data_IF_509941129303
#
_entry.id   IF_509941129303
#
_cell.length_a   1.000
_cell.length_b   1.000
_cell.length_c   1.000
_cell.angle_alpha   90.00
_cell.angle_beta   90.00
_cell.angle_gamma   90.00
#
_symmetry.space_group_name_H-M   'P 1'
#
loop_
_entity.id
_entity.type
_entity.pdbx_description
1 polymer ?
#
# COMPACT_ATOMS: atom_id res chain seq x y z
N UNK A 1 -11.45 32.54 11.68
CA UNK A 1 -11.84 30.95 11.20
C UNK A 1 -13.29 31.39 10.43
N UNK A 2 -12.79 31.02 9.23
CA UNK A 2 -14.00 31.13 7.79
C UNK A 2 -14.83 29.97 8.01
N UNK A 3 -15.95 30.68 8.67
CA UNK A 3 -17.35 30.19 8.88
C UNK A 3 -17.90 29.61 7.60
N UNK A 4 -17.43 30.14 6.51
CA UNK A 4 -17.87 30.12 5.46
C UNK A 4 -17.51 28.55 4.40
N UNK A 5 -16.65 28.02 4.63
CA UNK A 5 -16.53 26.71 4.49
C UNK A 5 -16.63 25.65 4.37
N UNK A 6 -17.42 25.36 6.15
CA UNK A 6 -17.43 24.76 6.96
C UNK A 6 -19.41 24.18 6.84
N UNK A 7 -19.67 23.22 6.42
CA UNK A 7 -21.15 22.61 6.95
C UNK A 7 -21.78 22.08 7.72
N UNK A 8 -22.46 22.18 8.73
CA UNK A 8 -23.28 22.00 9.23
C UNK A 8 -24.35 21.31 8.90
N UNK A 9 -24.33 19.92 9.12
CA UNK A 9 -25.59 18.86 8.38
C UNK A 9 -26.10 18.96 9.82
N UNK A 10 -27.81 18.89 9.62
CA UNK A 10 -28.56 18.56 10.74
C UNK A 10 -29.61 17.41 10.06
N UNK A 11 -29.97 16.53 10.73
CA UNK A 11 -30.93 15.50 10.86
C UNK A 11 -31.45 15.69 11.91
N UNK A 12 -33.09 15.82 11.92
CA UNK A 12 -34.09 15.87 13.00
C UNK A 12 -35.37 15.75 12.29
N UNK A 13 -36.11 15.04 12.84
CA UNK A 13 -37.69 14.54 11.77
C UNK A 13 -38.96 15.43 12.26
N UNK A 14 -38.20 16.24 13.53
CA UNK A 14 -39.16 17.13 14.04
C UNK A 14 -38.86 18.67 13.25
N UNK A 15 -39.85 19.07 12.07
CA UNK A 15 -39.69 20.41 11.49
C UNK A 15 -39.55 21.53 12.52
N UNK A 16 -39.89 21.55 13.35
CA UNK A 16 -39.89 22.88 14.84
C UNK A 16 -38.80 23.17 15.14
N UNK A 17 -37.89 22.22 15.32
CA UNK A 17 -36.75 22.07 15.98
C UNK A 17 -35.75 22.53 14.73
N UNK A 18 -35.57 21.24 14.03
CA UNK A 18 -34.91 21.55 12.33
C UNK A 18 -35.06 22.84 12.33
N UNK A 19 -36.12 23.57 12.02
CA UNK A 19 -36.22 25.00 11.45
C UNK A 19 -35.55 26.04 12.48
N UNK A 20 -35.67 25.83 13.89
CA UNK A 20 -35.06 26.57 15.08
C UNK A 20 -33.40 26.38 14.40
N UNK A 21 -32.84 25.52 14.58
CA UNK A 21 -31.48 25.08 14.40
C UNK A 21 -31.07 25.99 13.35
N UNK A 22 -31.63 25.57 11.94
CA UNK A 22 -31.28 26.42 10.42
C UNK A 22 -31.26 27.66 10.83
N UNK A 23 -32.36 27.99 11.56
CA UNK A 23 -32.46 29.57 11.59
C UNK A 23 -31.53 30.26 12.82
N UNK A 24 -30.98 29.66 13.27
CA UNK A 24 -30.13 30.17 14.92
C UNK A 24 -28.62 29.76 14.31
N UNK A 25 -28.12 29.06 13.18
CA UNK A 25 -27.13 28.66 12.98
C UNK A 25 -27.03 29.37 11.14
N UNK A 26 -27.83 29.61 10.74
CA UNK A 26 -27.35 31.05 9.07
C UNK A 26 -27.31 32.09 10.13
N UNK A 27 -27.96 32.43 11.19
CA UNK A 27 -27.75 34.06 11.92
C UNK A 27 -26.67 34.22 12.30
N UNK A 28 -26.02 33.06 12.85
CA UNK A 28 -24.26 33.21 13.46
C UNK A 28 -23.15 33.02 11.87
N UNK A 29 -24.11 32.89 10.84
CA UNK A 29 -23.18 32.75 9.61
C UNK A 29 -22.46 31.69 9.04
N UNK A 30 -23.33 30.08 9.64
CA UNK A 30 -22.91 28.85 9.29
C UNK A 30 -23.65 28.43 8.30
N UNK A 31 -22.85 27.74 7.64
CA UNK A 31 -23.85 26.92 6.29
C UNK A 31 -24.62 25.82 6.82
N UNK A 32 -25.88 25.53 6.38
CA UNK A 32 -26.66 24.72 7.13
C UNK A 32 -27.19 23.68 5.97
N UNK A 33 -26.98 22.05 5.90
CA UNK A 33 -28.10 21.27 4.96
C UNK A 33 -28.49 20.91 6.24
N UNK A 34 -30.17 20.54 5.96
CA UNK A 34 -31.44 19.88 7.06
C UNK A 34 -31.76 18.51 5.89
N UNK A 35 -31.98 17.69 7.00
CA UNK A 35 -32.72 16.57 6.06
C UNK A 35 -33.83 16.20 7.77
N UNK A 36 -34.67 14.95 6.87
CA UNK A 36 -35.73 14.90 7.37
C UNK A 36 -35.87 13.40 8.25
N UNK A 37 -34.41 12.47 7.45
CA UNK A 37 -34.52 11.29 8.02
C UNK A 37 -32.84 10.94 7.69
N UNK A 38 -32.56 9.73 8.70
CA UNK A 38 -30.77 9.32 7.99
C UNK A 38 -31.33 8.78 6.85
N UNK A 39 -31.71 8.03 5.97
CA UNK A 39 -31.54 7.63 4.82
C UNK A 39 -31.61 9.12 3.84
N UNK A 40 -32.40 10.31 3.79
CA UNK A 40 -32.22 11.07 3.20
C UNK A 40 -30.83 11.85 2.89
N UNK A 41 -30.19 12.22 4.44
CA UNK A 41 -28.98 12.28 4.69
C UNK A 41 -27.40 11.51 3.98
N UNK A 42 -27.76 10.02 3.98
CA UNK A 42 -26.93 9.19 3.04
C UNK A 42 -27.45 9.42 1.90
N UNK A 43 -28.22 9.12 0.70
CA UNK A 43 -28.57 9.80 0.00
C UNK A 43 -28.16 10.88 -0.77
N UNK A 44 -27.95 12.06 0.30
CA UNK A 44 -27.48 13.05 -0.35
C UNK A 44 -25.98 12.94 -0.89
N UNK A 45 -24.73 12.04 -0.36
CA UNK A 45 -23.72 11.70 -0.57
C UNK A 45 -23.46 13.26 0.11
N UNK A 46 -22.58 13.45 1.59
CA UNK A 46 -21.83 14.64 2.27
C UNK A 46 -20.92 14.81 1.49
N UNK A 47 -20.30 15.95 1.07
CA UNK A 47 -19.24 16.44 0.69
C UNK A 47 -17.53 16.32 1.48
N UNK A 48 -16.95 16.25 0.62
CA UNK A 48 -15.64 15.70 1.43
C UNK A 48 -15.00 17.21 1.58
N UNK A 49 -15.76 18.09 2.84
CA UNK A 49 -15.05 19.08 3.43
C UNK A 49 -15.51 19.19 4.69
N UNK A 50 -15.01 20.46 5.31
CA UNK A 50 -14.93 20.62 7.25
C UNK A 50 -16.11 20.44 7.27
N UNK A 51 -16.83 19.58 8.69
CA UNK A 51 -18.56 19.52 8.52
C UNK A 51 -18.47 18.98 9.90
N UNK A 52 -19.39 19.11 10.40
CA UNK A 52 -19.83 18.31 11.56
C UNK A 52 -21.76 17.80 11.24
N UNK A 53 -22.06 16.62 12.12
CA UNK A 53 -23.24 16.47 11.77
C UNK A 53 -24.03 16.54 13.51
N UNK A 54 -25.05 17.37 13.73
CA UNK A 54 -26.18 17.35 14.66
C UNK A 54 -27.07 16.40 14.14
N UNK A 55 -27.95 15.41 14.90
CA UNK A 55 -27.86 13.96 14.83
C UNK A 55 -29.15 13.70 15.66
N UNK A 56 -30.95 13.74 15.78
CA UNK A 56 -31.59 12.64 16.75
C UNK A 56 -31.33 11.76 16.79
N UNK A 57 -31.12 11.26 17.54
CA UNK A 57 -31.17 9.43 18.31
C UNK A 57 -32.35 9.37 18.27
N UNK A 58 -33.30 9.83 18.29
CA UNK A 58 -34.87 9.22 18.19
C UNK A 58 -35.22 9.33 16.82
N UNK A 59 -34.61 8.83 15.70
CA UNK A 59 -35.07 9.33 14.12
C UNK A 59 -36.05 7.64 13.77
N UNK A 60 -37.37 8.27 12.97
CA UNK A 60 -37.79 7.32 12.35
C UNK A 60 -37.22 6.36 11.29
N UNK A 61 -37.09 4.76 11.39
CA UNK A 61 -36.80 3.81 10.61
C UNK A 61 -35.31 3.80 10.77
N UNK A 62 -34.19 4.31 10.12
CA UNK A 62 -32.85 4.06 10.48
C UNK A 62 -32.57 5.09 12.11
N UNK A 63 -32.29 4.41 13.00
CA UNK A 63 -32.23 5.58 14.09
C UNK A 63 -30.56 5.96 13.87
N UNK A 64 -30.70 7.19 14.65
CA UNK A 64 -29.27 8.43 14.66
C UNK A 64 -28.30 7.29 14.65
N UNK A 65 -28.10 6.25 15.73
CA UNK A 65 -27.01 5.33 16.30
C UNK A 65 -27.20 4.52 15.20
N UNK A 66 -27.75 3.97 14.46
CA UNK A 66 -27.73 3.37 13.50
C UNK A 66 -26.59 4.10 12.34
N UNK A 67 -27.66 5.13 12.04
CA UNK A 67 -26.72 5.96 11.21
C UNK A 67 -24.71 6.43 11.60
N UNK A 68 -25.26 6.60 12.42
CA UNK A 68 -23.49 6.89 12.98
C UNK A 68 -22.82 5.55 12.60
N UNK A 69 -23.41 4.26 13.05
CA UNK A 69 -22.78 2.75 12.50
C UNK A 69 -22.33 2.70 10.72
N UNK A 70 -23.54 3.09 10.02
CA UNK A 70 -23.44 2.86 9.04
C UNK A 70 -22.11 4.43 8.12
N UNK A 71 -21.92 5.03 8.80
CA UNK A 71 -20.65 6.12 8.71
C UNK A 71 -19.87 6.09 8.46
N UNK A 72 -19.45 5.15 9.76
CA UNK A 72 -17.91 4.37 10.16
C UNK A 72 -17.59 3.08 9.11
N UNK A 73 -18.82 2.65 8.73
CA UNK A 73 -18.97 1.25 7.42
C UNK A 73 -18.30 1.73 6.44
N UNK A 74 -19.00 2.87 5.67
CA UNK A 74 -18.84 3.59 4.32
C UNK A 74 -17.49 4.32 4.15
N UNK A 75 -16.39 4.54 6.26
CA UNK A 75 -15.14 5.36 6.31
C UNK A 75 -15.73 7.01 5.64
N UNK A 76 -17.05 7.49 6.24
CA UNK A 76 -17.17 8.94 6.75
C UNK A 76 -17.18 9.28 7.45
N UNK A 77 -15.85 9.86 7.74
CA UNK A 77 -15.69 10.68 8.94
C UNK A 77 -16.02 12.12 9.43
N UNK A 78 -17.00 12.15 9.55
CA UNK A 78 -17.65 13.74 10.40
C UNK A 78 -18.23 13.48 11.39
N UNK A 79 -17.41 14.46 12.14
CA UNK A 79 -17.94 14.51 14.06
C UNK A 79 -19.52 14.60 14.32
N UNK A 80 -19.96 14.30 15.00
CA UNK A 80 -21.29 13.66 15.59
C UNK A 80 -21.48 14.05 16.82
N UNK A 81 -22.69 15.04 16.44
CA UNK A 81 -23.01 15.69 17.89
C UNK A 81 -24.72 15.37 17.73
N UNK A 82 -24.79 14.47 19.16
CA UNK A 82 -26.17 13.73 18.89
C UNK A 82 -27.28 14.81 20.61
N UNK A 83 -28.61 14.66 19.49
CA UNK A 83 -29.70 15.38 20.46
C UNK A 83 -30.22 14.40 20.80
N UNK A 84 -31.03 14.51 22.11
CA UNK A 84 -31.90 13.38 22.25
C UNK A 84 -33.38 14.04 23.27
N UNK A 85 -34.55 13.79 23.03
CA UNK A 85 -35.54 14.01 24.34
C UNK A 85 -35.54 13.09 25.34
N UNK A 86 -34.35 12.19 25.42
CA UNK A 86 -34.76 11.51 26.23
C UNK A 86 -32.91 10.57 27.20
N UNK A 87 -32.57 11.44 27.56
CA UNK A 87 -31.05 10.93 28.21
C UNK A 87 -31.23 10.00 29.28
N UNK A 88 -31.57 8.80 28.83
CA UNK A 88 -31.00 7.54 29.76
C UNK A 88 -29.69 7.42 29.27
N UNK A 89 -29.15 6.80 30.62
CA UNK A 89 -27.60 6.88 30.78
C UNK A 89 -27.20 5.65 29.76
N UNK A 90 -27.68 4.57 29.69
CA UNK A 90 -27.37 3.54 28.28
C UNK A 90 -27.00 4.52 26.97
N UNK A 91 -27.63 4.80 26.31
CA UNK A 91 -28.23 5.69 25.24
C UNK A 91 -26.73 6.74 24.67
N UNK A 92 -26.82 7.07 25.98
CA UNK A 92 -25.34 8.44 25.60
C UNK A 92 -24.11 7.86 25.91
N UNK A 93 -23.93 6.63 26.61
CA UNK A 93 -22.76 5.82 26.77
C UNK A 93 -22.38 4.99 25.81
N UNK A 94 -23.95 4.37 25.43
CA UNK A 94 -23.38 3.75 23.58
C UNK A 94 -22.95 4.76 22.79
N UNK A 95 -23.58 6.00 22.46
CA UNK A 95 -22.98 6.96 21.72
C UNK A 95 -21.48 7.59 21.88
N UNK A 96 -21.58 7.26 22.99
CA UNK A 96 -20.29 7.98 23.58
C UNK A 96 -19.35 7.16 23.07
N UNK A 97 -19.39 5.82 23.49
CA UNK A 97 -19.00 4.14 22.65
C UNK A 97 -18.41 4.24 21.38
N UNK A 98 -19.35 4.76 20.71
CA UNK A 98 -19.88 4.66 19.03
C UNK A 98 -18.73 5.77 18.70
N UNK A 99 -18.63 6.86 19.29
CA UNK A 99 -17.29 7.64 18.67
C UNK A 99 -18.31 9.08 18.09
N UNK A 100 -19.17 9.10 19.01
CA UNK A 100 -19.68 10.34 19.11
C UNK A 100 -18.96 11.58 19.65
N UNK A 101 -18.89 12.44 19.27
CA UNK A 101 -18.01 13.92 19.65
C UNK A 101 -19.02 14.64 21.26
N UNK A 102 -19.90 15.00 20.94
CA UNK A 102 -20.70 15.27 21.98
C UNK A 102 -22.11 15.06 22.37
N UNK A 103 -22.77 15.35 23.34
CA UNK A 103 -24.39 14.94 23.35
C UNK A 103 -24.87 15.69 24.08
N UNK A 104 -26.26 16.71 23.40
CA UNK A 104 -26.91 17.53 23.90
C UNK A 104 -28.52 17.16 24.49
N UNK A 105 -29.30 17.37 25.85
CA UNK A 105 -30.34 16.84 25.96
C UNK A 105 -31.17 17.70 25.88
N UNK A 106 -32.35 17.71 24.97
CA UNK A 106 -33.41 18.42 25.06
C UNK A 106 -34.19 18.31 25.84
N UNK A 107 -34.87 19.97 26.56
CA UNK A 107 -34.14 21.01 25.91
C UNK A 107 -33.07 21.59 26.49
N UNK A 108 -32.32 21.97 25.49
CA UNK A 108 -30.77 22.82 25.27
C UNK A 108 -30.83 23.88 25.15
N UNK A 109 -29.61 24.90 25.87
CA UNK A 109 -29.31 25.85 25.54
C UNK A 109 -28.74 26.75 24.10
N UNK A 110 -29.01 27.72 23.18
CA UNK A 110 -28.38 27.81 22.50
C UNK A 110 -27.25 28.21 22.18
N UNK A 111 -26.46 28.30 22.93
CA UNK A 111 -25.05 28.79 23.65
C UNK A 111 -24.53 27.30 23.61
N UNK A 112 -25.18 26.20 24.46
CA UNK A 112 -24.71 24.98 24.25
C UNK A 112 -24.54 24.15 22.79
N UNK A 113 -25.30 24.42 21.84
CA UNK A 113 -25.33 23.75 21.02
C UNK A 113 -24.35 24.38 19.70
N UNK A 114 -24.02 25.88 20.10
CA UNK A 114 -22.84 27.00 18.98
C UNK A 114 -22.15 26.62 19.75
N UNK A 115 -22.16 25.83 20.75
CA UNK A 115 -20.27 25.52 21.33
C UNK A 115 -19.85 24.20 21.17
N UNK A 116 -20.68 23.27 20.90
CA UNK A 116 -20.69 21.48 20.66
C UNK A 116 -20.09 21.83 18.99
N UNK A 117 -20.87 22.46 18.40
CA UNK A 117 -20.76 22.96 16.60
C UNK A 117 -19.20 22.88 16.20
N UNK A 118 -19.31 24.48 17.03
CA UNK A 118 -17.51 25.21 16.85
C UNK A 118 -16.32 23.54 17.38
N UNK A 119 -16.69 22.89 18.57
CA UNK A 119 -15.78 22.18 18.85
C UNK A 119 -15.77 20.96 17.91
N UNK A 120 -16.65 20.48 17.47
CA UNK A 120 -17.04 19.49 16.48
C UNK A 120 -15.90 19.87 15.60
N UNK A 121 -16.34 21.28 14.53
CA UNK A 121 -16.03 21.89 13.36
C UNK A 121 -14.26 21.93 13.59
N UNK A 122 -14.12 22.20 14.86
CA UNK A 122 -12.44 22.41 15.26
C UNK A 122 -11.67 21.18 15.54
N UNK A 123 -12.08 19.95 15.70
CA UNK A 123 -11.90 18.58 15.92
C UNK A 123 -11.66 17.89 14.51
N UNK A 124 -12.86 18.48 13.93
CA UNK A 124 -12.82 18.16 11.94
C UNK A 124 -11.81 18.34 11.17
N UNK A 125 -11.50 20.00 11.90
CA UNK A 125 -10.43 21.07 11.02
C UNK A 125 -8.59 19.70 11.29
N UNK A 126 -8.92 19.52 12.51
CA UNK A 126 -7.50 19.51 13.11
C UNK A 126 -6.88 17.99 12.93
N UNK A 127 -8.26 16.81 13.05
CA UNK A 127 -8.17 15.64 12.12
C UNK A 127 -7.80 15.57 10.77
N UNK A 128 -8.31 16.21 9.69
CA UNK A 128 -8.42 16.00 8.38
C UNK A 128 -6.44 16.72 7.98
N UNK A 129 -6.23 18.13 9.03
CA UNK A 129 -4.70 18.86 9.16
C UNK A 129 -3.35 17.80 9.51
N UNK A 130 -3.80 16.59 10.50
CA UNK A 130 -3.41 15.90 10.54
C UNK A 130 -3.22 14.36 9.19
N UNK A 131 -4.32 14.22 9.26
CA UNK A 131 -4.53 12.90 8.13
C UNK A 131 -3.50 13.80 6.64
N UNK A 132 -3.81 14.90 6.39
CA UNK A 132 -3.05 15.57 5.06
C UNK A 132 -1.94 15.45 4.74
N UNK A 133 -1.61 15.71 6.65
CA UNK A 133 -0.20 15.76 6.60
C UNK A 133 1.06 14.26 6.70
N UNK A 134 -0.09 13.57 7.43
CA UNK A 134 0.60 12.42 7.21
C UNK A 134 0.49 11.48 5.61
N UNK A 135 -0.14 11.80 4.88
CA UNK A 135 -0.42 11.66 3.72
C UNK A 135 0.47 12.17 2.66
N UNK A 136 1.41 13.75 2.98
CA UNK A 136 1.78 14.14 2.28
C UNK A 136 3.36 13.74 2.80
N UNK A 137 3.67 13.08 4.08
CA UNK A 137 5.00 12.23 4.17
C UNK A 137 4.94 11.17 4.14
N UNK A 138 4.01 10.23 3.56
CA UNK A 138 3.65 9.03 3.14
C UNK A 138 4.38 8.87 1.92
N UNK A 139 4.03 10.22 0.85
CA UNK A 139 4.24 10.26 -0.43
C UNK A 139 5.44 10.57 -0.58
N UNK A 140 6.16 11.70 0.33
CA UNK A 140 7.54 12.30 0.10
C UNK A 140 8.27 10.69 0.35
N UNK A 141 7.84 9.95 1.19
CA UNK A 141 8.54 8.72 1.69
C UNK A 141 8.56 7.35 0.16
N UNK A 142 7.27 7.40 -0.46
CA UNK A 142 7.23 6.59 -1.47
C UNK A 142 8.04 7.18 -2.64
N UNK A 143 8.16 8.75 -3.21
CA UNK A 143 9.09 8.96 -3.90
C UNK A 143 10.61 8.73 -3.61
N UNK A 144 10.87 8.77 -2.51
CA UNK A 144 12.30 8.14 -2.17
C UNK A 144 12.42 6.58 -2.40
N UNK A 145 11.67 5.98 -2.19
CA UNK A 145 11.78 4.55 -2.46
C UNK A 145 11.62 4.38 -3.97
N UNK A 146 10.52 4.80 -4.55
CA UNK A 146 10.56 4.83 -6.09
C UNK A 146 11.60 5.33 -6.55
N UNK A 147 12.96 6.26 -6.48
CA UNK A 147 13.82 6.58 -6.44
C UNK A 147 15.27 5.95 -6.34
N UNK A 148 15.30 5.01 -5.48
CA UNK A 148 16.18 3.94 -5.06
C UNK A 148 15.89 2.51 -5.88
N UNK A 149 14.21 2.13 -6.62
CA UNK A 149 14.45 1.50 -7.47
C UNK A 149 14.44 1.63 -9.06
N UNK A 150 14.92 2.98 -9.22
CA UNK A 150 14.96 3.59 -10.44
C UNK A 150 16.22 3.27 -10.98
N UNK A 151 16.02 2.08 -12.47
CA UNK A 151 16.80 1.65 -13.18
C UNK A 151 17.63 2.59 -13.79
N UNK A 152 18.14 3.06 -13.13
CA UNK A 152 19.30 4.01 -14.47
C UNK A 152 19.16 2.99 -15.27
N UNK A 153 18.48 3.78 -16.85
CA UNK A 153 18.81 2.76 -17.36
C UNK A 153 20.16 2.46 -18.35
N UNK A 154 20.66 2.02 -17.65
CA UNK A 154 22.64 0.97 -17.52
C UNK A 154 22.11 -0.43 -18.85
N UNK A 155 21.88 0.22 -19.77
CA UNK A 155 22.12 -0.63 -21.19
C UNK A 155 23.54 -1.48 -21.03
N UNK A 156 24.12 -2.11 -20.33
CA UNK A 156 25.39 -3.02 -21.04
C UNK A 156 25.11 -3.50 -21.97
N UNK A 157 26.02 -3.03 -23.02
CA UNK A 157 25.88 -3.72 -24.84
C UNK A 157 25.39 -5.36 -24.91
N UNK A 158 25.30 -6.20 -24.01
CA UNK A 158 25.05 -7.52 -24.11
C UNK A 158 23.63 -7.76 -23.18
N UNK A 159 23.42 -7.06 -22.28
CA UNK A 159 21.95 -7.31 -21.67
C UNK A 159 20.82 -6.14 -21.84
N UNK A 160 19.89 -6.29 -21.80
CA UNK A 160 18.80 -5.01 -21.56
C UNK A 160 18.19 -5.22 -20.29
N UNK A 161 18.10 -4.54 -18.77
CA UNK A 161 17.37 -4.97 -17.26
C UNK A 161 15.82 -3.60 -18.02
N UNK A 162 14.93 -4.09 -17.19
CA UNK A 162 13.36 -3.01 -16.87
C UNK A 162 13.23 -4.12 -15.42
N UNK A 163 12.60 -2.79 -14.73
CA UNK A 163 12.04 -3.09 -13.75
C UNK A 163 10.96 -2.45 -13.64
N UNK A 164 9.57 -3.23 -12.57
CA UNK A 164 8.25 -2.32 -12.48
C UNK A 164 7.75 -3.23 -11.38
N UNK A 165 7.82 -2.10 -10.45
CA UNK A 165 6.92 -2.47 -9.28
C UNK A 165 5.69 -1.79 -8.86
N UNK A 166 4.83 -1.72 -8.25
CA UNK A 166 3.28 -1.31 -7.50
C UNK A 166 3.38 -1.72 -6.16
N UNK A 167 3.50 -0.89 -5.12
CA UNK A 167 3.24 -1.20 -3.81
C UNK A 167 2.12 -1.72 -3.83
N UNK A 168 1.08 -2.48 -2.66
CA UNK A 168 -0.22 -2.58 -2.40
C UNK A 168 -0.81 -1.64 -1.41
N UNK A 169 0.34 -0.37 -0.80
CA UNK A 169 0.00 0.31 0.45
C UNK A 169 0.95 1.72 -0.64
N UNK A 170 0.96 2.64 -0.05
CA UNK A 170 2.07 4.23 -0.66
C UNK A 170 3.15 3.73 -0.70
N UNK A 171 3.71 3.20 0.68
CA UNK A 171 4.92 2.47 0.23
C UNK A 171 5.34 0.82 0.56
N UNK A 172 6.12 -0.02 -0.02
CA UNK A 172 5.89 -1.14 -0.11
C UNK A 172 7.12 -2.12 0.77
N UNK A 173 7.24 -3.17 0.96
CA UNK A 173 8.27 -4.29 1.59
C UNK A 173 9.19 -4.49 0.29
N UNK A 174 8.79 -4.83 -1.24
CA UNK A 174 9.45 -5.10 -2.34
C UNK A 174 10.55 -4.27 -2.66
N UNK A 175 11.45 -4.38 -3.29
CA UNK A 175 12.49 -3.78 -3.76
C UNK A 175 13.20 -4.55 -4.99
N UNK A 176 13.78 -3.86 -6.30
CA UNK A 176 14.30 -4.31 -6.94
C UNK A 176 16.12 -3.31 -7.37
N UNK A 177 16.61 -3.98 -7.74
CA UNK A 177 18.18 -3.20 -8.02
C UNK A 177 18.75 -3.45 -9.41
N UNK A 178 19.10 -2.92 -10.57
CA UNK A 178 20.41 -3.27 -11.23
C UNK A 178 20.91 -2.58 -11.52
N UNK A 179 22.52 -3.23 -11.35
CA UNK A 179 23.77 -2.31 -11.37
C UNK A 179 24.79 -3.13 -12.49
N UNK A 180 25.76 -2.01 -12.85
CA UNK A 180 26.74 -2.65 -13.58
C UNK A 180 27.83 -2.66 -12.52
N UNK A 181 28.70 -3.92 -12.43
CA UNK A 181 29.78 -4.22 -11.60
C UNK A 181 30.74 -4.70 -12.42
N UNK A 182 31.54 -3.86 -12.09
CA UNK A 182 33.24 -4.31 -13.11
C UNK A 182 32.15 -4.69 -14.83
N UNK A 183 32.48 -5.66 -15.11
CA UNK A 183 31.77 -5.79 -16.96
C UNK A 183 30.45 -7.07 -16.46
N UNK A 184 29.72 -7.02 -15.60
CA UNK A 184 28.79 -8.09 -15.30
C UNK A 184 27.60 -6.88 -14.85
N UNK A 185 26.37 -7.65 -15.36
CA UNK A 185 25.28 -6.93 -14.72
C UNK A 185 24.67 -7.71 -13.50
N UNK A 186 24.14 -6.98 -12.48
CA UNK A 186 23.71 -7.84 -11.57
C UNK A 186 22.37 -7.11 -10.91
N UNK A 187 20.91 -8.04 -11.12
CA UNK A 187 20.04 -7.75 -11.06
C UNK A 187 19.57 -8.66 -9.37
N UNK A 188 18.89 -7.37 -8.89
CA UNK A 188 18.48 -8.06 -7.41
C UNK A 188 16.93 -7.66 -7.22
N UNK A 189 15.97 -8.44 -6.70
CA UNK A 189 14.92 -8.60 -6.05
C UNK A 189 14.67 -9.36 -4.87
N UNK A 190 13.66 -8.26 -3.77
CA UNK A 190 13.50 -9.05 -2.51
C UNK A 190 12.14 -8.68 -2.27
N UNK A 191 11.87 -9.63 -1.24
CA UNK A 191 10.31 -8.76 -0.42
C UNK A 191 10.56 -8.94 0.95
N UNK A 192 9.67 -7.70 1.71
CA UNK A 192 10.62 -8.07 2.88
C UNK A 192 9.04 -8.28 3.81
N UNK A 193 9.05 -9.25 5.02
CA UNK A 193 7.97 -9.89 5.23
C UNK A 193 7.34 -8.35 6.32
N UNK A 194 5.70 -8.71 5.84
CA UNK A 194 5.02 -7.28 6.35
C UNK A 194 4.54 -6.33 5.25
N UNK A 195 4.01 -5.16 5.31
CA UNK A 195 3.24 -4.13 4.66
C UNK A 195 4.04 -2.70 5.34
N UNK A 196 3.69 -1.77 4.61
CA UNK A 196 3.75 -0.45 5.05
C UNK A 196 5.34 0.47 5.68
N UNK A 197 4.86 1.24 6.33
CA UNK A 197 6.38 1.82 6.53
C UNK A 197 7.79 1.32 7.52
N UNK A 198 7.21 0.05 7.86
CA UNK A 198 8.25 -0.61 9.11
C UNK A 198 8.88 -1.69 7.42
N UNK A 199 8.31 -2.22 7.01
CA UNK A 199 8.88 -3.58 5.39
C UNK A 199 9.80 -1.96 4.88
N UNK A 200 8.93 -0.71 3.96
CA UNK A 200 10.05 -0.17 3.47
C UNK A 200 10.90 0.03 3.88
N UNK A 201 10.98 0.36 5.31
CA UNK A 201 12.36 0.89 5.90
C UNK A 201 13.39 -0.32 5.50
N UNK A 202 12.77 -1.61 6.25
CA UNK A 202 14.10 -2.83 6.02
C UNK A 202 14.49 -2.79 4.77
N UNK A 203 13.32 -2.92 3.97
CA UNK A 203 14.02 -2.73 2.48
C UNK A 203 14.83 -2.10 1.70
N UNK A 204 14.74 -1.14 2.31
CA UNK A 204 15.44 0.31 1.86
C UNK A 204 17.01 0.04 2.76
N UNK A 205 17.06 -0.36 3.75
CA UNK A 205 18.57 -0.75 4.37
C UNK A 205 18.76 -2.30 3.64
N UNK A 206 18.00 -3.01 3.67
CA UNK A 206 18.29 -4.47 2.69
C UNK A 206 19.03 -4.31 1.35
N UNK A 207 18.23 -3.18 0.99
CA UNK A 207 19.25 -2.89 -0.75
C UNK A 207 20.61 -1.78 -0.53
N UNK A 208 20.58 -0.75 0.36
CA UNK A 208 21.56 -0.19 0.79
C UNK A 208 22.89 -1.19 1.26
N UNK A 209 22.56 -2.43 1.93
CA UNK A 209 23.43 -3.35 2.27
C UNK A 209 23.88 -4.01 1.14
N UNK A 210 23.06 -4.59 0.16
CA UNK A 210 22.93 -5.73 -1.36
C UNK A 210 24.02 -4.52 -2.02
N UNK A 211 23.60 -3.04 -2.54
CA UNK A 211 24.02 -2.21 -2.92
C UNK A 211 25.75 -2.27 -2.61
N UNK A 212 26.00 -1.78 -1.48
CA UNK A 212 27.31 -1.44 -0.68
C UNK A 212 28.49 -2.73 -1.14
N UNK A 213 27.81 -3.97 -0.63
CA UNK A 213 28.51 -4.96 -0.93
C UNK A 213 29.10 -5.45 -2.40
N UNK A 214 27.75 -5.40 -3.06
CA UNK A 214 28.45 -5.49 -4.66
C UNK A 214 29.42 -4.62 -4.74
N UNK A 215 29.18 -3.45 -4.94
CA UNK A 215 30.41 -2.39 -5.41
C UNK A 215 31.46 -2.63 -4.86
N UNK A 216 31.39 -3.37 -3.51
CA UNK A 216 33.02 -3.70 -2.87
C UNK A 216 33.32 -4.97 -3.36
N UNK A 217 32.79 -5.63 -4.45
CA UNK A 217 33.19 -6.79 -4.80
C UNK A 217 33.19 -8.47 -3.81
N UNK A 218 31.89 -7.80 -2.46
CA UNK A 218 32.01 -9.17 -1.96
C UNK A 218 31.23 -9.85 -2.56
N UNK A 219 31.28 -11.68 -1.92
CA UNK A 219 30.83 -12.65 -2.87
C UNK A 219 29.70 -12.78 -2.45
N UNK A 220 28.85 -12.51 -3.11
CA UNK A 220 27.28 -13.22 -2.87
C UNK A 220 26.61 -14.12 -1.91
N UNK A 221 26.85 -15.18 -0.94
CA UNK A 221 27.04 -15.74 0.09
C UNK A 221 27.47 -14.93 1.20
N UNK A 222 28.47 -14.24 0.86
CA UNK A 222 28.83 -12.95 2.20
C UNK A 222 27.75 -11.46 2.57
N UNK A 223 27.36 -11.54 1.26
CA UNK A 223 26.49 -10.70 1.17
C UNK A 223 25.43 -10.78 1.75
N UNK A 224 24.73 -12.13 1.74
CA UNK A 224 23.71 -12.78 2.69
C UNK A 224 23.88 -12.83 4.05
N UNK A 225 25.20 -13.11 3.98
CA UNK A 225 25.78 -13.63 5.51
C UNK A 225 25.37 -12.37 6.05
N UNK A 226 25.61 -11.63 5.98
CA UNK A 226 26.22 -9.98 6.48
C UNK A 226 24.51 -9.32 6.80
N UNK A 227 23.77 -8.97 5.31
CA UNK A 227 22.27 -9.07 5.74
C UNK A 227 21.42 -10.12 7.13
N UNK A 228 21.94 -11.25 6.85
CA UNK A 228 20.78 -12.41 7.78
C UNK A 228 21.29 -11.67 9.46
N UNK A 229 22.77 -12.19 9.29
CA UNK A 229 23.44 -11.78 10.95
C UNK A 229 22.47 -10.07 11.17
N UNK A 230 22.53 -9.16 10.51
CA UNK A 230 22.08 -8.06 10.87
C UNK A 230 20.27 -8.12 11.02
N UNK A 231 19.53 -8.39 10.60
CA UNK A 231 18.03 -8.79 10.65
C UNK A 231 17.88 -9.81 12.08
N UNK A 232 18.88 -10.91 11.82
CA UNK A 232 18.35 -11.98 13.16
C UNK A 232 18.99 -11.46 14.23
N UNK A 233 19.86 -10.67 14.50
CA UNK A 233 20.35 -10.35 16.33
C UNK A 233 19.87 -9.21 16.81
N UNK A 234 19.15 -8.44 15.96
CA UNK A 234 18.18 -7.12 16.23
C UNK A 234 16.59 -7.71 16.44
N UNK A 235 16.27 -7.36 17.78
CA UNK A 235 14.51 -7.50 17.82
C UNK A 235 13.86 -6.33 16.58
N UNK A 236 14.25 -6.80 15.77
CA UNK A 236 12.82 -5.99 14.45
C UNK A 236 11.65 -6.44 14.07
N UNK A 237 11.20 -7.02 14.88
CA UNK A 237 10.02 -7.82 15.16
C UNK A 237 9.47 -8.99 14.42
N UNK A 238 10.86 -9.61 14.19
CA UNK A 238 10.55 -11.17 13.45
C UNK A 238 10.34 -10.82 12.31
N UNK A 239 11.16 -9.93 11.69
CA UNK A 239 11.27 -9.24 10.40
C UNK A 239 12.11 -10.75 9.55
N UNK A 240 11.80 -10.90 8.16
CA UNK A 240 13.00 -11.81 7.70
C UNK A 240 12.67 -11.07 5.97
N UNK A 241 13.33 -11.48 5.31
CA UNK A 241 13.20 -10.93 3.64
C UNK A 241 13.91 -12.56 3.17
N UNK A 242 12.65 -12.61 1.85
CA UNK A 242 13.23 -13.45 0.61
C UNK A 242 14.30 -12.28 -0.36
N UNK A 243 14.86 -12.56 -1.10
CA UNK A 243 15.60 -12.50 -2.02
C UNK A 243 16.30 -13.13 -3.09
N UNK A 244 16.19 -12.93 -4.12
CA UNK A 244 17.59 -13.31 -4.96
C UNK A 244 18.45 -11.79 -6.13
N UNK A 245 19.54 -12.77 -5.89
CA UNK A 245 20.48 -12.05 -6.66
C UNK A 245 21.27 -12.61 -7.95
N UNK A 246 20.87 -11.96 -8.88
CA UNK A 246 21.61 -12.82 -10.00
C UNK A 246 22.62 -11.50 -10.94
N UNK A 247 24.05 -12.21 -10.84
CA UNK A 247 25.13 -11.46 -11.69
C UNK A 247 25.35 -12.22 -13.46
N UNK A 248 25.39 -11.41 -13.68
CA UNK A 248 25.38 -11.57 -15.45
C UNK A 248 26.29 -11.59 -16.07
N UNK A 249 27.62 -12.17 -16.91
CA UNK A 249 28.71 -11.90 -17.03
C UNK A 249 28.37 -11.37 -18.84
N UNK A 250 29.06 -11.05 -19.61
CA UNK A 250 29.32 -10.60 -21.04
C UNK A 250 28.99 -12.22 -22.05
N UNK A 251 29.71 -13.12 -21.65
CA UNK A 251 30.02 -14.51 -21.90
C UNK A 251 28.62 -15.09 -21.69
N UNK A 252 27.47 -14.65 -20.97
CA UNK A 252 26.58 -15.32 -20.59
C UNK A 252 26.50 -16.38 -19.64
N UNK A 253 27.79 -16.33 -18.70
CA UNK A 253 27.63 -16.94 -17.55
C UNK A 253 27.04 -16.33 -16.80
N UNK A 254 26.36 -16.81 -15.58
CA UNK A 254 25.59 -16.18 -14.80
C UNK A 254 26.06 -17.32 -13.89
N UNK A 255 25.64 -16.30 -12.40
CA UNK A 255 25.89 -16.95 -11.13
C UNK A 255 25.05 -16.41 -10.15
N UNK A 256 23.84 -17.13 -9.43
CA UNK A 256 23.00 -16.45 -8.36
C UNK A 256 22.95 -16.97 -7.20
N UNK A 257 22.45 -15.87 -6.05
CA UNK A 257 21.88 -16.41 -4.68
C UNK A 257 20.45 -16.45 -4.59
N UNK A 258 19.54 -17.13 -4.42
CA UNK A 258 18.30 -17.07 -3.47
C UNK A 258 18.41 -18.03 -2.19
N UNK A 259 17.59 -17.12 -1.60
CA UNK A 259 17.49 -16.66 -0.19
C UNK A 259 15.92 -16.85 -0.04
N UNK A 260 14.83 -18.01 -0.46
CA UNK A 260 13.91 -17.75 -0.11
C UNK A 260 12.63 -17.80 -0.89
N UNK A 261 13.68 -16.39 -2.11
CA UNK A 261 11.86 -16.50 -3.43
C UNK A 261 12.09 -17.10 -4.16
N UNK A 262 10.45 -16.43 -4.76
CA UNK A 262 10.21 -17.47 -6.13
C UNK A 262 11.37 -17.82 -6.67
N UNK A 263 11.63 -18.97 -7.77
CA UNK A 263 12.53 -19.56 -8.28
C UNK A 263 12.58 -18.47 -9.55
N UNK A 264 13.81 -17.70 -10.20
CA UNK A 264 13.92 -17.10 -11.44
C UNK A 264 13.74 -17.44 -12.42
N UNK A 265 12.59 -17.28 -13.40
CA UNK A 265 12.64 -17.86 -14.74
C UNK A 265 13.56 -17.79 -16.33
N UNK A 266 13.90 -18.80 -16.37
CA UNK A 266 15.14 -18.79 -17.92
C UNK A 266 14.22 -18.78 -19.05
N UNK A 267 13.41 -17.96 -19.87
CA UNK A 267 13.09 -18.45 -20.91
C UNK A 267 13.93 -18.08 -22.02
N UNK A 268 13.72 -19.15 -23.04
CA UNK A 268 14.77 -19.39 -24.06
C UNK A 268 14.43 -18.98 -25.35
N UNK A 269 15.78 -18.97 -26.16
CA UNK A 269 15.15 -18.16 -26.92
C UNK A 269 13.94 -18.93 -28.15
N UNK A 270 14.43 -20.37 -27.53
CA UNK A 270 12.83 -21.38 -28.56
C UNK A 270 11.73 -21.43 -27.58
N UNK A 271 11.87 -20.88 -26.70
CA UNK A 271 9.93 -20.50 -26.08
C UNK A 271 10.40 -21.57 -24.92
N UNK A 272 11.35 -22.43 -24.87
CA UNK A 272 11.66 -23.49 -23.38
C UNK A 272 11.63 -22.42 -21.97
N UNK A 273 10.84 -22.86 -21.04
CA UNK A 273 10.49 -22.22 -19.88
C UNK A 273 11.76 -23.10 -18.82
N UNK A 274 12.75 -22.81 -17.92
CA UNK A 274 13.49 -23.30 -17.05
C UNK A 274 13.61 -22.40 -15.78
N UNK A 275 13.39 -23.00 -14.74
CA UNK A 275 13.79 -22.43 -13.30
C UNK A 275 14.77 -22.32 -12.45
N UNK A 276 15.52 -21.37 -12.12
CA UNK A 276 16.36 -21.44 -11.44
C UNK A 276 15.95 -21.71 -10.04
N UNK A 277 16.34 -23.17 -9.53
CA UNK A 277 15.42 -24.13 -8.16
C UNK A 277 16.71 -23.58 -7.03
N UNK A 278 17.38 -23.70 -7.25
CA UNK A 278 18.82 -24.11 -6.30
C UNK A 278 18.27 -22.49 -4.72
N UNK A 279 18.04 -22.99 -3.67
CA UNK A 279 17.74 -22.01 -2.60
C UNK A 279 18.31 -22.13 -1.14
N UNK A 280 18.50 -20.95 -1.17
CA UNK A 280 18.79 -21.18 0.79
C UNK A 280 17.19 -20.69 1.22
N UNK A 281 17.64 -20.58 2.47
CA UNK A 281 16.84 -19.62 3.80
C UNK A 281 16.55 -17.95 3.61
N UNK A 282 15.63 -17.69 3.70
CA UNK A 282 15.06 -16.08 3.86
C UNK A 282 16.27 -15.51 4.66
N UNK A 283 16.47 -14.36 4.43
CA UNK A 283 17.45 -13.12 5.25
C UNK A 283 16.77 -13.08 6.60
N UNK A 284 17.35 -13.37 7.69
CA UNK A 284 16.71 -12.54 8.75
C UNK A 284 15.99 -13.49 9.24
N UNK A 285 15.59 -14.86 8.77
CA UNK A 285 14.49 -16.06 9.28
C UNK A 285 15.41 -16.49 10.62
N UNK A 286 17.06 -17.15 10.40
CA UNK A 286 17.32 -17.78 11.37
C UNK A 286 18.80 -17.82 11.45
N UNK A 287 19.24 -17.51 12.61
CA UNK A 287 20.73 -17.14 13.15
C UNK A 287 21.62 -18.46 12.25
N UNK A 288 22.87 -17.59 11.94
CA UNK A 288 23.93 -18.32 11.34
C UNK A 288 23.55 -19.35 10.26
N UNK A 289 22.23 -19.02 9.47
CA UNK A 289 22.59 -19.53 8.52
C UNK A 289 23.22 -19.45 7.10
N UNK A 290 23.52 -20.82 6.62
CA UNK A 290 24.89 -20.46 5.46
C UNK A 290 23.50 -20.73 4.03
N UNK A 291 25.00 -19.94 3.60
CA UNK A 291 24.39 -19.39 2.03
C UNK A 291 24.94 -19.93 0.65
N UNK A 292 24.86 -20.41 -0.24
CA UNK A 292 25.27 -21.03 -0.99
C UNK A 292 25.06 -20.64 -2.53
N UNK A 293 26.02 -19.93 -3.95
CA UNK A 293 25.49 -19.56 -4.67
C UNK A 293 25.30 -20.76 -5.89
N UNK A 294 24.99 -20.56 -7.01
CA UNK A 294 24.86 -21.54 -7.98
C UNK A 294 25.02 -20.82 -9.16
N UNK A 295 25.13 -21.21 -10.10
CA UNK A 295 26.04 -21.36 -11.82
C UNK A 295 24.56 -21.35 -12.56
N UNK A 296 24.87 -20.67 -13.63
CA UNK A 296 23.77 -20.58 -14.68
C UNK A 296 24.51 -20.37 -16.03
N UNK A 297 23.85 -20.51 -16.88
CA UNK A 297 24.45 -20.21 -18.52
C UNK A 297 22.58 -19.43 -19.28
N UNK A 298 23.24 -18.32 -19.89
CA UNK A 298 22.30 -17.28 -20.71
C UNK A 298 22.69 -17.79 -22.27
N UNK A 299 22.12 -17.68 -23.07
CA UNK A 299 22.41 -17.68 -24.49
C UNK A 299 22.03 -16.52 -25.00
N UNK A 300 22.31 -16.04 -26.44
CA UNK A 300 22.02 -15.33 -26.94
C UNK A 300 20.58 -14.97 -27.33
N UNK A 301 19.25 -14.04 -27.09
CA UNK A 301 17.92 -14.32 -26.75
C UNK A 301 17.26 -14.66 -25.92
N UNK A 302 18.19 -15.53 -24.85
CA UNK A 302 17.36 -16.03 -23.52
C UNK A 302 16.61 -14.66 -22.73
N UNK A 303 15.76 -14.82 -21.90
CA UNK A 303 15.43 -13.61 -20.76
C UNK A 303 15.12 -14.45 -19.26
N UNK A 304 15.93 -13.68 -18.77
CA UNK A 304 15.76 -13.50 -17.50
C UNK A 304 14.47 -12.78 -16.15
N UNK A 305 13.54 -13.49 -15.56
CA UNK A 305 12.59 -13.24 -15.30
C UNK A 305 12.30 -13.03 -13.76
N UNK A 306 12.04 -12.60 -13.00
CA UNK A 306 12.42 -12.52 -11.42
C UNK A 306 10.79 -11.38 -10.72
N UNK A 307 10.27 -12.23 -9.98
CA UNK A 307 9.24 -12.03 -9.78
C UNK A 307 8.72 -11.72 -7.86
N UNK A 308 8.06 -11.26 -7.34
CA UNK A 308 7.82 -11.31 -5.99
C UNK A 308 6.37 -11.96 -6.45
N UNK A 309 6.15 -12.91 -5.01
CA UNK A 309 4.51 -13.29 -4.75
C UNK A 309 3.46 -12.97 -5.16
N UNK A 310 3.19 -11.31 -4.97
CA UNK A 310 2.51 -10.78 -5.26
C UNK A 310 1.84 -10.38 -6.40
N UNK A 311 2.63 -11.03 -7.64
CA UNK A 311 2.39 -11.12 -9.04
C UNK A 311 1.83 -13.11 -8.93
N UNK A 312 2.47 -13.33 -8.27
CA UNK A 312 1.25 -14.79 -8.55
C UNK A 312 0.09 -15.41 -7.64
N UNK A 313 0.31 -14.10 -6.18
CA UNK A 313 -0.98 -14.59 -4.99
C UNK A 313 -1.85 -13.48 -5.60
N UNK A 314 -1.83 -12.48 -6.78
CA UNK A 314 -2.77 -11.50 -7.24
C UNK A 314 -4.37 -12.53 -7.19
N UNK A 315 -4.96 -11.79 -6.95
CA UNK A 315 -6.41 -12.70 -6.68
C UNK A 315 -7.21 -11.64 -7.52
N UNK A 316 -8.43 -13.00 -8.25
CA UNK A 316 -9.54 -12.32 -8.99
C UNK A 316 -10.93 -12.24 -8.01
N UNK A 317 -11.73 -11.62 -8.85
CA UNK A 317 -13.07 -11.01 -8.18
C UNK A 317 -13.83 -12.87 -7.26
N UNK A 318 -13.62 -13.88 -8.03
CA UNK A 318 -13.62 -14.69 -7.38
C UNK A 318 -12.60 -15.55 -6.43
N UNK A 319 -12.33 -15.07 -5.76
CA UNK A 319 -10.87 -15.49 -4.83
C UNK A 319 -9.53 -16.55 -5.58
N UNK A 320 -9.41 -16.62 -7.19
CA UNK A 320 -8.73 -17.26 -7.28
C UNK A 320 -7.43 -16.57 -8.19
N UNK A 321 -6.07 -17.25 -7.13
CA UNK A 321 -4.87 -16.68 -7.43
C UNK A 321 -4.63 -16.64 -8.78
N UNK A 322 -3.62 -15.68 -9.11
CA UNK A 322 -2.78 -15.77 -10.75
C UNK A 322 -2.60 -17.21 -11.21
N UNK A 323 -1.21 -17.35 -10.23
CA UNK A 323 -0.44 -18.24 -9.56
C UNK A 323 0.62 -18.68 -10.96
N UNK A 324 1.55 -19.33 -10.14
CA UNK A 324 2.84 -19.47 -11.50
C UNK A 324 2.47 -20.12 -12.83
N UNK A 325 1.86 -21.11 -12.92
CA UNK A 325 1.39 -22.02 -14.14
C UNK A 325 0.86 -20.67 -15.23
N UNK A 326 -0.11 -20.01 -14.78
CA UNK A 326 0.16 -18.77 -15.96
C UNK A 326 0.82 -17.89 -15.87
N UNK A 327 1.51 -17.71 -14.86
CA UNK A 327 2.88 -16.88 -14.89
C UNK A 327 4.07 -17.12 -16.43
N UNK A 328 4.53 -18.71 -16.64
CA UNK A 328 5.01 -19.27 -16.65
C UNK A 328 4.57 -19.61 -18.07
N UNK A 329 3.14 -19.89 -18.56
CA UNK A 329 2.69 -19.68 -19.64
C UNK A 329 2.94 -18.39 -20.68
N UNK A 330 2.81 -17.08 -20.02
CA UNK A 330 2.96 -16.00 -20.12
C UNK A 330 4.96 -15.68 -20.93
N UNK A 331 5.90 -16.13 -19.76
CA UNK A 331 7.05 -16.13 -19.79
C UNK A 331 7.07 -17.13 -21.45
N UNK A 332 6.39 -18.17 -21.42
CA UNK A 332 6.80 -18.86 -22.39
C UNK A 332 6.09 -17.90 -24.00
N UNK A 333 5.46 -17.38 -23.99
CA UNK A 333 4.98 -16.80 -24.69
C UNK A 333 5.93 -15.25 -25.32
N UNK A 334 6.99 -15.11 -24.74
CA UNK A 334 7.52 -14.11 -24.52
C UNK A 334 6.82 -12.88 -24.33
N UNK A 335 5.73 -12.60 -23.46
CA UNK A 335 5.42 -11.83 -23.40
C UNK A 335 6.03 -10.35 -22.41
N UNK A 336 6.09 -9.09 -23.06
CA UNK A 336 7.02 -7.87 -22.08
C UNK A 336 6.33 -8.21 -20.54
N UNK A 337 7.35 -7.18 -19.92
CA UNK A 337 6.91 -7.36 -18.51
C UNK A 337 5.66 -6.13 -18.65
N UNK A 338 5.51 -5.47 -19.57
CA UNK A 338 4.01 -4.87 -19.38
C UNK A 338 2.94 -5.38 -19.94
N UNK A 339 3.48 -6.28 -20.70
CA UNK A 339 1.97 -7.34 -20.98
C UNK A 339 1.47 -8.36 -19.66
N UNK A 340 2.61 -8.82 -18.86
CA UNK A 340 2.61 -9.65 -17.69
C UNK A 340 2.07 -8.46 -16.96
N UNK A 341 2.67 -7.89 -16.50
CA UNK A 341 1.91 -6.38 -15.64
C UNK A 341 0.85 -6.00 -15.79
N UNK A 342 0.29 -5.69 -16.56
CA UNK A 342 -1.49 -5.60 -17.59
C UNK A 342 -2.10 -6.23 -17.24
N UNK A 343 -1.62 -7.94 -17.29
CA UNK A 343 -2.56 -8.81 -17.31
C UNK A 343 -3.24 -9.50 -15.73
N UNK A 344 -1.77 -9.27 -15.41
CA UNK A 344 -1.89 -9.04 -13.68
C UNK A 344 -3.46 -8.35 -12.91
N UNK A 345 -2.96 -7.20 -13.47
CA UNK A 345 -4.11 -6.14 -12.74
C UNK A 345 -5.39 -6.58 -13.84
N UNK A 346 -5.44 -6.41 -15.03
CA UNK A 346 -7.01 -7.11 -15.33
C UNK A 346 -7.63 -8.34 -14.55
N UNK A 347 -6.85 -8.93 -14.44
CA UNK A 347 -7.33 -10.37 -13.56
C UNK A 347 -7.89 -10.00 -11.98
N UNK A 348 -7.13 -8.80 -11.56
CA UNK A 348 -8.12 -8.35 -10.31
C UNK A 348 -9.11 -7.67 -10.70
N UNK A 349 -9.21 -7.33 -11.95
CA UNK A 349 -10.65 -6.37 -12.17
C UNK A 349 -10.73 -5.29 -11.02
N UNK A 350 -10.13 -4.62 -10.80
CA UNK A 350 -10.03 -2.96 -10.10
C UNK A 350 -10.26 -3.72 -8.65
N UNK A 351 -9.69 -4.76 -8.21
CA UNK A 351 -9.41 -5.43 -6.47
C UNK A 351 -8.15 -4.36 -6.16
N UNK A 352 -8.01 -3.76 -5.03
CA UNK A 352 -6.58 -3.72 -4.58
C UNK A 352 -5.88 -4.77 -4.30
N UNK A 353 -4.64 -4.25 -4.61
CA UNK A 353 -3.31 -5.38 -4.39
C UNK A 353 -3.16 -5.81 -3.18
N UNK A 354 -3.51 -7.06 -2.85
CA UNK A 354 -3.36 -8.01 -1.73
C UNK A 354 -1.79 -7.68 -1.38
N UNK A 355 -0.79 -7.72 -1.92
CA UNK A 355 0.45 -7.75 -1.78
C UNK A 355 0.79 -6.55 -2.39
N UNK A 356 2.53 -6.11 -2.39
CA UNK A 356 3.06 -5.86 -3.45
C UNK A 356 3.88 -6.30 -4.68
N UNK A 357 3.68 -5.76 -5.67
CA UNK A 357 4.03 -6.25 -6.99
C UNK A 357 5.00 -6.07 -7.48
N UNK A 358 5.83 -6.46 -8.38
CA UNK A 358 7.31 -6.66 -8.52
C UNK A 358 7.59 -7.84 -9.52
N UNK A 359 8.20 -7.34 -10.91
CA UNK A 359 8.91 -7.99 -11.75
C UNK A 359 10.34 -7.08 -12.14
N UNK A 360 10.80 -8.04 -12.22
CA UNK A 360 12.10 -7.60 -13.30
C UNK A 360 12.41 -8.73 -14.16
N UNK A 361 12.92 -8.25 -15.42
CA UNK A 361 13.40 -8.92 -15.97
C UNK A 361 14.79 -8.73 -16.81
N UNK A 362 15.53 -9.66 -17.42
CA UNK A 362 16.93 -9.13 -18.24
C UNK A 362 16.88 -9.89 -19.20
N UNK A 363 17.11 -9.08 -20.20
CA UNK A 363 17.07 -9.74 -21.76
C UNK A 363 18.76 -9.44 -22.31
N UNK A 364 19.40 -10.89 -22.41
CA UNK A 364 20.28 -11.27 -22.60
C UNK A 364 20.33 -11.35 -24.32
N UNK A 365 21.26 -10.11 -24.79
CA UNK A 365 21.31 -9.78 -26.04
C UNK A 365 22.88 -10.48 -26.60
N UNK A 366 23.85 -10.64 -26.00
CA UNK A 366 25.50 -11.56 -26.42
C UNK A 366 25.78 -10.18 -26.53
N UNK A 367 28.26 -10.50 -26.78
CA UNK A 367 28.72 -9.70 -27.58
C UNK A 367 28.82 -9.08 -28.76
N UNK A 368 27.59 -9.61 -29.44
CA UNK A 368 27.96 -9.51 -30.95
C UNK A 368 26.87 -8.42 -31.74
N UNK A 369 25.54 -8.39 -31.05
CA UNK A 369 24.72 -7.21 -31.25
C UNK A 369 25.18 -5.34 -30.92
N UNK A 370 25.98 -5.27 -31.87
CA UNK A 370 26.16 -3.56 -32.54
C UNK A 370 24.64 -3.12 -33.16
N UNK A 371 24.04 -2.65 -32.51
CA UNK A 371 22.41 -2.12 -32.92
C UNK A 371 23.48 -0.92 -34.27
#
# INVERSE_FOLDING_TARGET
MNQEDSVVYVVDDDPSLRGAIDSLLRSVGWRVQTFVSAQDFLDSKPQDRQACLVLDVALPGLSGLDLQSELIKNKIQIPVIFITGHADVPTSVRAMKAGALEFLTKPFEEEDLLEAIRHAIEHDRTSREQHRDHQEELAAAARIQQGLMAVTALQPPFAEALGKSQPCREIGGDFFSVLTVGDSVVAAIADVSGKGVAAAVMASLLQGMIHEGLLSNVPLPEIARNANEFFSVRDLGSKYATLVIVCVKPDGQGEYLNCGHIPPFVARASGEVTRLRESNLPVGLMRNAEYRRSGFRLNCGDRLILVTDGVTEAESPEGDFFGEERLEAFVSLGMSLDQIFTSVCLFQDGRPLSDDCTLLGLDYVGTGARF
#
